data_IF_982881245122
#
_entry.id   IF_982881245122
#
_cell.length_a   1.000
_cell.length_b   1.000
_cell.length_c   1.000
_cell.angle_alpha   90.00
_cell.angle_beta   90.00
_cell.angle_gamma   90.00
#
_symmetry.space_group_name_H-M   'P 1'
#
loop_
_entity.id
_entity.type
_entity.pdbx_description
1 polymer ?
#
# COMPACT_ATOMS: atom_id res chain seq x y z
N UNK A 1 9.10 -19.34 -14.89
CA UNK A 1 8.68 -17.92 -15.18
C UNK A 1 9.29 -16.97 -14.35
N UNK A 2 9.64 -16.03 -14.42
CA UNK A 2 9.16 -14.80 -13.51
C UNK A 2 8.43 -14.86 -12.43
N UNK A 3 8.73 -14.71 -11.11
CA UNK A 3 7.58 -14.10 -10.39
C UNK A 3 7.18 -13.16 -10.59
N UNK A 4 5.95 -12.25 -10.43
CA UNK A 4 5.64 -11.45 -10.25
C UNK A 4 5.77 -10.71 -9.44
N UNK A 5 5.88 -8.95 -8.75
CA UNK A 5 6.01 -8.56 -7.75
C UNK A 5 5.40 -7.41 -7.56
N UNK A 6 5.08 -7.13 -6.26
CA UNK A 6 4.29 -5.87 -6.26
C UNK A 6 5.33 -4.51 -5.64
N UNK A 7 4.23 -3.57 -6.30
CA UNK A 7 4.76 -2.00 -6.64
C UNK A 7 4.93 -1.59 -5.53
N UNK A 8 4.27 -2.02 -3.78
CA UNK A 8 4.52 -1.18 -2.82
C UNK A 8 5.83 -0.93 -2.36
N UNK A 9 6.79 -2.00 -2.64
CA UNK A 9 8.05 -1.49 -2.74
C UNK A 9 9.17 -2.14 -2.98
N UNK A 10 10.13 -1.15 -3.78
CA UNK A 10 11.36 -1.94 -4.94
C UNK A 10 12.30 -0.81 -4.76
N UNK A 11 13.40 -1.10 -5.28
CA UNK A 11 14.55 0.12 -5.33
C UNK A 11 15.07 -0.01 -7.29
N UNK A 12 15.15 0.74 -7.41
CA UNK A 12 16.23 1.33 -8.99
C UNK A 12 16.35 2.56 -9.09
N UNK A 13 17.40 2.37 -9.70
CA UNK A 13 18.68 3.26 -10.92
C UNK A 13 16.80 4.28 -11.31
N UNK A 14 16.87 5.38 -10.72
CA UNK A 14 16.28 6.85 -11.46
C UNK A 14 16.57 6.56 -13.22
N UNK A 15 14.92 6.62 -13.76
CA UNK A 15 15.31 6.63 -15.34
C UNK A 15 15.67 5.21 -16.43
N UNK A 16 15.56 4.03 -14.93
CA UNK A 16 15.53 2.94 -15.47
C UNK A 16 14.58 2.51 -16.92
N UNK A 17 13.33 3.01 -16.54
CA UNK A 17 12.26 3.09 -17.37
C UNK A 17 12.31 4.08 -17.98
N UNK A 18 12.46 4.65 -19.08
CA UNK A 18 12.09 6.48 -19.28
C UNK A 18 11.08 6.42 -19.48
N UNK A 19 10.02 7.44 -19.18
CA UNK A 19 9.01 8.37 -18.73
C UNK A 19 8.82 7.79 -20.26
N UNK A 20 9.00 8.46 -21.08
CA UNK A 20 8.38 8.16 -23.08
C UNK A 20 8.06 6.69 -22.83
N UNK A 21 8.92 6.07 -22.42
CA UNK A 21 8.31 4.30 -22.53
C UNK A 21 6.92 3.98 -21.94
N UNK A 22 7.47 4.30 -20.44
CA UNK A 22 5.94 4.31 -19.25
C UNK A 22 4.74 4.99 -20.22
N UNK A 23 4.76 6.55 -20.68
CA UNK A 23 3.58 6.83 -21.47
C UNK A 23 3.43 6.06 -22.93
N UNK A 24 4.17 5.28 -23.40
CA UNK A 24 3.48 4.32 -24.31
C UNK A 24 2.63 3.19 -23.74
N UNK A 25 2.99 2.60 -22.53
CA UNK A 25 2.57 1.55 -22.15
C UNK A 25 1.27 1.56 -21.61
N UNK A 26 1.09 2.89 -21.21
CA UNK A 26 -0.38 3.90 -20.45
C UNK A 26 -1.19 3.62 -21.82
N UNK A 27 -0.52 4.07 -22.88
CA UNK A 27 -1.20 4.51 -24.08
C UNK A 27 -1.90 3.17 -24.70
N UNK A 28 -1.06 1.77 -24.54
CA UNK A 28 -1.53 0.45 -25.13
C UNK A 28 -2.50 0.02 -24.19
N UNK A 29 -2.70 0.53 -22.69
CA UNK A 29 -3.65 0.05 -21.70
C UNK A 29 -5.14 0.97 -22.41
N UNK A 30 -4.78 1.75 -22.67
CA UNK A 30 -6.38 3.09 -23.06
C UNK A 30 -6.95 2.49 -24.65
N UNK A 31 -5.77 2.07 -25.14
CA UNK A 31 -6.34 1.46 -27.03
C UNK A 31 -6.78 0.01 -26.57
N UNK A 32 -6.16 -0.88 -25.22
CA UNK A 32 -6.80 -2.37 -25.66
C UNK A 32 -7.00 -2.45 -23.95
N UNK A 33 -8.66 -2.58 -23.88
CA UNK A 33 -9.02 -2.49 -22.10
C UNK A 33 -8.61 -4.15 -21.89
N UNK A 34 -8.26 -3.75 -20.52
CA UNK A 34 -8.05 -5.41 -20.01
C UNK A 34 -6.27 -5.66 -20.39
N UNK A 35 -5.55 -5.45 -21.01
CA UNK A 35 -4.20 -5.47 -21.58
C UNK A 35 -3.77 -5.62 -20.32
N UNK A 36 -3.71 -4.72 -18.83
CA UNK A 36 -3.01 -4.97 -17.91
C UNK A 36 -4.14 -5.20 -16.79
N UNK A 37 -5.31 -5.29 -17.01
CA UNK A 37 -5.74 -5.83 -15.61
C UNK A 37 -6.34 -5.04 -15.19
N UNK A 38 -6.79 -5.13 -13.99
CA UNK A 38 -7.22 -4.12 -12.77
C UNK A 38 -6.22 -4.01 -11.94
N UNK A 39 -5.19 -3.69 -11.79
CA UNK A 39 -4.38 -3.41 -10.90
C UNK A 39 -3.33 -2.49 -10.86
N UNK A 40 -3.88 -1.39 -11.44
CA UNK A 40 -3.31 0.19 -11.59
C UNK A 40 -2.19 -0.32 -12.53
N UNK A 41 -0.64 0.67 -12.24
CA UNK A 41 0.20 0.76 -12.37
C UNK A 41 1.45 -1.03 -12.39
N UNK A 42 1.33 -1.46 -11.45
CA UNK A 42 1.79 -2.94 -11.01
C UNK A 42 1.85 -3.94 -12.37
N UNK A 43 0.94 -4.10 -13.17
CA UNK A 43 1.05 -4.68 -14.30
C UNK A 43 1.89 -4.36 -15.43
N UNK A 44 2.12 -3.21 -15.67
CA UNK A 44 2.45 -2.34 -16.43
C UNK A 44 4.05 -2.49 -15.78
N UNK A 45 4.36 -1.90 -14.90
CA UNK A 45 5.45 -2.27 -14.13
C UNK A 45 5.86 -3.46 -14.44
N UNK A 46 5.62 -4.85 -14.32
CA UNK A 46 6.05 -6.09 -14.29
C UNK A 46 6.32 -6.44 -15.87
N UNK A 47 5.30 -5.61 -16.50
CA UNK A 47 5.45 -5.63 -18.16
C UNK A 47 7.17 -5.17 -18.40
N UNK A 48 7.18 -4.09 -18.05
CA UNK A 48 8.63 -3.34 -18.52
C UNK A 48 10.11 -4.08 -17.68
N UNK A 49 9.88 -4.69 -16.76
CA UNK A 49 10.62 -5.01 -15.84
C UNK A 49 11.09 -6.49 -16.23
N UNK A 50 10.32 -7.16 -16.75
CA UNK A 50 10.31 -8.80 -17.34
C UNK A 50 10.90 -8.33 -19.19
N UNK A 51 10.25 -7.49 -19.66
CA UNK A 51 10.71 -7.23 -20.99
C UNK A 51 11.80 -6.79 -21.35
N UNK A 52 12.58 -5.95 -20.67
CA UNK A 52 13.63 -5.05 -20.36
C UNK A 52 14.54 -6.30 -19.69
N UNK A 53 14.30 -7.21 -18.74
CA UNK A 53 15.83 -7.85 -18.40
C UNK A 53 15.90 -9.16 -19.20
N UNK A 54 14.42 -9.98 -20.00
CA UNK A 54 14.84 -10.63 -21.11
C UNK A 54 15.43 -9.86 -22.53
N UNK A 55 15.33 -8.84 -22.89
CA UNK A 55 16.10 -7.95 -23.56
C UNK A 55 17.74 -7.70 -23.37
N UNK A 56 17.82 -7.85 -22.04
CA UNK A 56 19.04 -7.66 -21.61
C UNK A 56 19.57 -6.35 -21.33
N UNK A 57 18.69 -5.54 -21.27
CA UNK A 57 18.80 -3.96 -21.32
C UNK A 57 19.11 -3.47 -19.61
N UNK A 58 18.46 -3.97 -18.55
CA UNK A 58 18.46 -4.51 -16.89
C UNK A 58 18.58 -5.61 -16.74
N UNK A 59 19.06 -5.24 -15.35
CA UNK A 59 19.72 -6.93 -14.65
C UNK A 59 18.30 -6.58 -13.26
N UNK A 60 18.11 -7.77 -13.21
CA UNK A 60 17.05 -7.59 -11.92
C UNK A 60 17.32 -8.22 -10.94
N UNK A 61 17.25 -8.55 -9.72
CA UNK A 61 17.26 -9.18 -8.09
C UNK A 61 15.94 -8.84 -7.29
N UNK A 62 15.73 -10.11 -6.73
CA UNK A 62 14.68 -10.24 -5.89
C UNK A 62 15.21 -10.30 -4.13
N UNK A 63 14.43 -9.33 -3.44
CA UNK A 63 14.67 -9.23 -2.40
C UNK A 63 13.28 -8.73 -1.24
N UNK A 64 13.60 -9.02 -0.05
CA UNK A 64 12.10 -8.93 0.54
C UNK A 64 12.32 -7.90 1.21
N UNK A 65 12.05 -6.97 0.79
CA UNK A 65 12.00 -5.53 0.97
C UNK A 65 10.88 -5.07 2.01
N UNK A 66 9.36 -5.73 1.63
CA UNK A 66 8.08 -5.31 1.86
C UNK A 66 7.08 -7.08 2.52
N UNK A 67 6.56 -6.51 3.38
CA UNK A 67 5.64 -7.28 4.53
C UNK A 67 4.30 -6.99 4.39
N UNK A 68 3.16 -8.14 3.45
CA UNK A 68 2.13 -7.52 3.53
C UNK A 68 1.67 -8.46 4.26
N UNK A 69 0.48 -8.20 5.43
CA UNK A 69 0.47 -9.34 6.23
C UNK A 69 -0.96 -10.37 5.70
N UNK A 70 -1.81 -9.72 4.64
CA UNK A 70 -2.22 -11.03 3.77
C UNK A 70 -2.04 -12.17 3.26
N UNK A 71 -0.79 -11.76 2.86
CA UNK A 71 -0.27 -12.92 2.00
C UNK A 71 1.47 -13.44 2.98
N UNK A 72 1.50 -12.56 4.36
CA UNK A 72 2.61 -13.16 4.84
C UNK A 72 2.76 -13.51 6.52
N UNK A 73 1.12 -13.48 6.72
CA UNK A 73 0.50 -13.35 8.38
C UNK A 73 0.70 -12.09 8.77
N UNK A 74 0.10 -12.43 9.65
CA UNK A 74 0.65 -11.06 11.26
C UNK A 74 1.62 -11.40 12.21
N UNK A 75 2.23 -12.53 12.54
CA UNK A 75 2.46 -12.54 13.63
C UNK A 75 4.25 -12.12 13.72
N UNK A 76 4.41 -12.27 12.57
CA UNK A 76 6.16 -11.01 12.78
C UNK A 76 5.59 -10.05 13.15
N UNK A 77 4.62 -9.24 12.70
CA UNK A 77 4.59 -7.32 12.96
C UNK A 77 3.43 -7.74 14.52
N UNK A 78 3.00 -8.69 15.15
CA UNK A 78 2.46 -8.88 16.01
C UNK A 78 3.62 -9.05 17.56
N UNK A 79 4.64 -9.84 16.89
CA UNK A 79 5.79 -10.10 17.79
C UNK A 79 6.57 -9.08 18.06
N UNK A 80 6.70 -8.08 17.22
CA UNK A 80 7.80 -6.75 17.05
C UNK A 80 6.98 -5.84 17.77
N UNK A 81 5.31 -5.67 17.94
CA UNK A 81 4.41 -5.31 18.56
C UNK A 81 3.86 -4.89 20.28
N UNK A 82 4.68 -6.06 20.45
CA UNK A 82 4.50 -6.67 21.38
C UNK A 82 5.16 -6.01 22.97
N UNK A 83 4.73 -5.44 23.88
CA UNK A 83 5.41 -4.82 24.97
C UNK A 83 5.55 -3.42 24.66
N UNK A 84 5.02 -3.07 22.87
CA UNK A 84 5.69 -1.44 22.91
C UNK A 84 4.58 -0.33 22.98
N UNK A 85 3.07 -0.99 23.60
CA UNK A 85 2.27 -0.07 23.42
C UNK A 85 1.48 0.38 22.29
N UNK A 86 1.65 1.73 22.48
CA UNK A 86 1.13 2.50 20.90
C UNK A 86 2.11 3.29 20.36
N UNK A 87 3.65 2.69 20.44
CA UNK A 87 4.98 3.24 20.08
C UNK A 87 5.60 2.21 19.47
N UNK A 88 6.25 3.05 18.49
CA UNK A 88 7.05 2.30 17.61
C UNK A 88 8.19 1.14 18.86
N UNK A 89 8.47 -0.46 18.11
CA UNK A 89 8.92 -1.04 19.18
C UNK A 89 10.92 -0.82 19.25
N UNK A 90 11.36 -0.92 19.66
CA UNK A 90 12.60 -0.70 20.41
C UNK A 90 13.64 -1.23 19.87
N UNK A 91 13.51 -2.23 19.24
CA UNK A 91 13.95 -3.15 18.94
C UNK A 91 13.03 -4.36 17.84
N UNK A 92 13.64 -4.64 16.50
CA UNK A 92 12.95 -5.70 15.61
C UNK A 92 13.75 -6.30 15.03
N UNK A 93 13.06 -8.27 15.20
CA UNK A 93 13.54 -8.93 14.66
C UNK A 93 13.95 -8.76 13.06
N UNK A 94 13.59 -8.20 11.90
CA UNK A 94 14.28 -7.83 10.76
C UNK A 94 14.06 -6.69 10.61
N UNK A 95 14.75 -5.42 9.72
CA UNK A 95 14.02 -4.85 9.04
C UNK A 95 13.30 -4.93 7.37
N UNK A 96 11.74 -4.31 7.64
CA UNK A 96 11.21 -4.57 6.25
C UNK A 96 9.85 -3.42 6.29
N UNK A 97 9.24 -3.15 5.27
CA UNK A 97 8.24 -1.87 5.21
C UNK A 97 7.10 -2.56 5.27
N UNK A 98 6.85 -2.42 6.08
CA UNK A 98 5.22 -3.02 6.27
C UNK A 98 4.43 -2.25 5.52
N UNK A 99 3.59 -3.26 4.53
CA UNK A 99 2.50 -2.91 3.44
C UNK A 99 1.43 -3.17 3.18
N UNK A 100 0.35 -2.36 3.93
CA UNK A 100 -1.11 -1.90 4.00
C UNK A 100 -1.84 -2.20 2.66
N UNK A 101 -1.47 -2.66 1.65
CA UNK A 101 -2.48 -3.14 0.21
C UNK A 101 -3.77 -2.83 0.34
N UNK A 102 -4.72 -2.98 -0.26
CA UNK A 102 -6.02 -3.02 -0.46
C UNK A 102 -6.66 -2.36 0.79
N UNK A 103 -7.50 -3.24 1.23
CA UNK A 103 -8.40 -2.45 2.66
C UNK A 103 -7.48 -1.58 3.29
N UNK A 104 -7.41 -0.69 3.40
CA UNK A 104 -6.85 0.52 4.85
C UNK A 104 -7.14 -0.08 6.05
N UNK A 105 -6.26 0.05 7.18
CA UNK A 105 -6.61 -0.86 7.95
C UNK A 105 -6.98 0.31 9.21
N UNK A 106 -8.04 0.53 9.20
CA UNK A 106 -8.90 1.35 10.20
C UNK A 106 -8.64 1.11 11.78
N UNK A 107 -8.68 1.95 12.40
CA UNK A 107 -8.40 1.69 13.92
C UNK A 107 -9.54 0.48 14.54
N UNK A 108 -10.69 0.62 13.56
CA UNK A 108 -11.67 -0.21 14.02
C UNK A 108 -12.39 -1.07 13.29
N UNK A 109 -11.47 -1.50 12.17
CA UNK A 109 -11.91 -2.28 11.16
C UNK A 109 -11.55 -3.71 11.63
N UNK A 110 -12.21 -4.78 12.31
CA UNK A 110 -11.94 -5.91 12.58
C UNK A 110 -11.52 -6.57 11.03
N UNK A 111 -12.13 -6.39 9.98
CA UNK A 111 -11.28 -7.27 8.87
C UNK A 111 -9.66 -6.54 8.60
N UNK A 112 -9.04 -5.93 9.14
CA UNK A 112 -7.41 -5.46 8.63
C UNK A 112 -6.87 -5.44 9.75
N UNK A 113 -5.51 -5.88 9.69
CA UNK A 113 -4.47 -5.64 10.51
C UNK A 113 -3.81 -4.16 11.18
N UNK A 114 -4.07 -3.53 12.26
CA UNK A 114 -4.77 -1.63 11.80
C UNK A 114 -3.26 -1.51 13.11
N UNK A 115 -2.60 -2.58 13.95
CA UNK A 115 -1.63 -1.69 14.95
C UNK A 115 -0.74 -1.36 14.57
N UNK A 116 0.37 -1.64 13.43
CA UNK A 116 1.18 -1.12 13.43
C UNK A 116 1.53 0.41 12.34
N UNK A 117 0.18 0.38 12.12
CA UNK A 117 -0.31 1.30 10.78
C UNK A 117 -0.51 2.56 11.44
N UNK A 118 -1.19 2.46 12.63
CA UNK A 118 -1.81 2.98 13.70
C UNK A 118 -0.92 3.51 14.65
N UNK A 119 0.66 2.57 14.76
CA UNK A 119 1.33 3.66 15.80
C UNK A 119 2.13 3.83 14.42
N UNK A 120 2.87 4.02 13.36
CA UNK A 120 2.88 4.87 12.55
C UNK A 120 3.01 6.25 12.79
N UNK A 121 1.02 6.07 12.11
CA UNK A 121 0.27 7.83 12.64
C UNK A 121 0.07 8.46 13.67
N UNK A 122 0.54 7.65 14.72
CA UNK A 122 0.31 8.28 16.35
C UNK A 122 1.81 8.91 16.48
N UNK A 123 3.06 8.35 15.83
CA UNK A 123 4.38 8.59 16.00
C UNK A 123 4.76 9.63 14.97
N UNK A 124 4.03 9.80 13.88
CA UNK A 124 3.84 11.04 13.36
C UNK A 124 3.38 12.09 13.85
N UNK A 125 2.23 11.95 13.95
CA UNK A 125 1.42 13.15 14.69
C UNK A 125 2.24 13.73 16.27
N UNK A 126 2.59 12.98 16.84
CA UNK A 126 3.15 12.94 18.46
C UNK A 126 4.91 14.10 18.20
N UNK A 127 5.56 14.10 16.95
CA UNK A 127 6.21 14.89 16.41
C UNK A 127 6.18 16.42 16.27
N UNK A 128 4.57 16.49 16.32
CA UNK A 128 3.81 18.14 16.51
C UNK A 128 3.06 18.42 17.43
N UNK A 129 2.69 17.33 17.91
CA UNK A 129 1.33 17.15 19.17
C UNK A 129 1.63 16.48 20.54
N UNK A 130 0.93 16.97 21.60
CA UNK A 130 0.33 15.95 22.58
C UNK A 130 0.51 15.11 21.78
N UNK A 131 0.67 13.70 23.08
CA UNK A 131 0.25 12.19 23.25
C UNK A 131 -1.36 12.61 22.77
N UNK A 132 -2.44 13.07 24.09
CA UNK A 132 -3.82 13.54 23.44
C UNK A 132 -4.13 14.10 22.05
N UNK A 133 -3.43 14.78 21.84
CA UNK A 133 -3.85 15.47 20.46
C UNK A 133 -2.99 15.11 19.28
N UNK A 134 -2.36 14.10 19.31
CA UNK A 134 -2.17 12.75 18.41
C UNK A 134 -3.21 11.98 17.97
N UNK A 135 -3.87 11.24 19.57
CA UNK A 135 -5.25 10.42 19.46
C UNK A 135 -5.97 11.50 18.79
N UNK A 136 -6.38 12.62 19.08
CA UNK A 136 -7.63 12.80 18.46
C UNK A 136 -7.37 13.04 17.56
N UNK A 137 -6.39 13.83 16.83
CA UNK A 137 -6.06 13.63 15.25
C UNK A 137 -6.65 11.89 14.51
N UNK A 138 -6.08 11.10 14.97
CA UNK A 138 -6.13 9.63 14.81
C UNK A 138 -7.68 9.62 14.62
N UNK A 139 -8.40 9.88 15.94
CA UNK A 139 -9.90 10.05 16.10
C UNK A 139 -10.82 10.50 14.67
N UNK A 140 -10.40 11.90 14.53
CA UNK A 140 -10.68 12.48 13.58
C UNK A 140 -10.47 12.21 12.03
N UNK A 141 -9.07 11.78 11.72
CA UNK A 141 -8.87 10.82 10.66
C UNK A 141 -10.25 10.23 10.18
N UNK A 142 -10.07 9.03 11.40
CA UNK A 142 -11.16 7.48 11.41
C UNK A 142 -12.26 8.21 10.99
N UNK A 143 -13.45 9.45 11.31
CA UNK A 143 -14.32 9.49 11.49
C UNK A 143 -14.24 10.29 10.17
N UNK A 144 -13.82 10.83 9.31
CA UNK A 144 -13.97 11.21 8.07
C UNK A 144 -14.08 10.37 6.70
N UNK A 145 -12.82 9.04 6.96
CA UNK A 145 -13.05 8.24 5.92
C UNK A 145 -14.13 7.39 6.08
N UNK A 146 -15.01 7.21 7.64
CA UNK A 146 -16.25 6.60 8.02
C UNK A 146 -17.62 7.36 7.34
N UNK A 147 -17.19 8.87 7.49
CA UNK A 147 -18.57 9.81 6.70
C UNK A 147 -18.07 9.68 5.46
N UNK A 148 -17.07 9.67 4.60
CA UNK A 148 -16.97 9.44 3.14
C UNK A 148 -17.50 8.12 2.69
N UNK A 149 -17.28 6.88 3.28
CA UNK A 149 -17.64 5.51 3.22
C UNK A 149 -19.09 5.72 3.13
N UNK A 150 -19.85 6.46 3.98
CA UNK A 150 -21.82 6.49 4.19
C UNK A 150 -22.24 6.95 3.39
N UNK A 151 -21.70 8.27 3.17
CA UNK A 151 -21.81 9.35 1.83
C UNK A 151 -21.83 8.54 0.25
N UNK A 152 -20.62 7.59 0.03
CA UNK A 152 -20.56 7.21 -0.82
C UNK A 152 -21.72 5.97 -1.17
N UNK A 153 -22.05 5.81 0.15
CA UNK A 153 -22.62 4.16 0.15
C UNK A 153 -23.77 4.91 -0.62
N UNK A 154 -24.99 6.28 0.19
CA UNK A 154 -26.21 7.08 -0.16
C UNK A 154 -26.36 7.52 -1.42
N UNK A 155 -25.11 8.04 -1.68
CA UNK A 155 -25.07 8.22 -3.68
C UNK A 155 -24.95 7.02 -4.63
N UNK A 156 -24.63 6.43 -4.41
CA UNK A 156 -24.85 4.94 -5.00
C UNK A 156 -26.15 3.99 -5.01
N UNK A 157 -27.24 4.68 -3.72
CA UNK A 157 -28.03 4.37 -3.75
C UNK A 157 -29.26 4.89 -4.53
N UNK A 158 -28.88 6.40 -4.26
CA UNK A 158 -30.02 7.46 -4.94
C UNK A 158 -29.34 7.12 -6.36
N UNK A 159 -28.81 7.12 -6.60
CA UNK A 159 -28.21 6.63 -8.50
C UNK A 159 -28.99 5.33 -8.96
N UNK A 160 -29.05 4.26 -8.02
CA UNK A 160 -29.54 2.64 -8.16
C UNK A 160 -31.33 3.61 -8.37
N UNK A 161 -31.98 4.14 -7.81
CA UNK A 161 -33.14 4.34 -7.66
C UNK A 161 -33.90 5.51 -8.40
N UNK A 162 -33.18 6.24 -9.15
CA UNK A 162 -33.11 7.39 -9.93
C UNK A 162 -33.12 6.44 -11.87
N UNK A 163 -32.56 5.55 -11.50
CA UNK A 163 -32.98 4.29 -13.02
C UNK A 163 -34.28 4.15 -12.90
#
# INVERSE_FOLDING_TARGET
>A
GNAYFSSGAFACKRNVIPFERWMEGELWGKETPGLFGDFSEQPLLNYFVHSMSQHGEITVGMSNLQHIWSHHGKEELMRDSLGAGWHFPPTIDRPRVAHFCGRKPLLFDSKAFSRPFTIARLEHHRRRRSNLGAWLTIMSEEARVLVGKVKGRFSRYFDQTEE
#
